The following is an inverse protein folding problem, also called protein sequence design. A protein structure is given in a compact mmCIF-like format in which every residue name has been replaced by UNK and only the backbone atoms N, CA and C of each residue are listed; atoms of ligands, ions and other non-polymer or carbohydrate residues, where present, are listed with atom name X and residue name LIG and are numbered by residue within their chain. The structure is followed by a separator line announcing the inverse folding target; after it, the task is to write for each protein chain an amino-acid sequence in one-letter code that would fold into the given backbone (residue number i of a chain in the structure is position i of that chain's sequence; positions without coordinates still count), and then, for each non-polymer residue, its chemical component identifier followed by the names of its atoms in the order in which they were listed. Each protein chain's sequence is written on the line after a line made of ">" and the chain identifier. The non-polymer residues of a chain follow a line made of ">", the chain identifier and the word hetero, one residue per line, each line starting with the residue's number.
data_IF_876785644195
#
_entry.id   IF_876785644195
#
_cell.length_a   1.000
_cell.length_b   1.000
_cell.length_c   1.000
_cell.angle_alpha   90.00
_cell.angle_beta   90.00
_cell.angle_gamma   90.00
#
_symmetry.space_group_name_H-M   'P 1'
#
loop_
_entity.id
_entity.type
_entity.pdbx_description
1 polymer ?
#
# COMPACT_ATOMS: atom_id res chain seq x y z
N UNK A 1 -5.66 1.85 -23.49
CA UNK A 1 -4.99 0.78 -22.99
C UNK A 1 -5.42 0.43 -22.19
N UNK A 2 -5.75 -1.35 -22.27
CA UNK A 2 -6.27 -1.89 -20.73
C UNK A 2 -5.09 -2.42 -20.05
N UNK A 3 -5.00 -2.45 -18.89
CA UNK A 3 -4.24 -3.37 -17.95
C UNK A 3 -3.46 -4.69 -18.07
N UNK A 4 -4.46 -5.46 -18.47
CA UNK A 4 -4.10 -7.01 -18.96
C UNK A 4 -3.20 -6.58 -20.08
N UNK A 5 -3.42 -5.72 -21.05
CA UNK A 5 -2.95 -5.75 -22.33
C UNK A 5 -1.42 -5.05 -22.45
N UNK A 6 -1.20 -4.38 -20.95
CA UNK A 6 0.15 -4.32 -20.58
C UNK A 6 0.82 -5.08 -19.77
N UNK A 7 0.17 -6.15 -18.94
CA UNK A 7 0.89 -7.58 -18.25
C UNK A 7 0.85 -8.43 -19.43
N UNK A 8 0.07 -8.51 -20.32
CA UNK A 8 0.19 -9.59 -21.70
C UNK A 8 1.36 -9.20 -22.57
N UNK A 9 2.06 -8.24 -21.92
CA UNK A 9 3.09 -8.20 -23.25
C UNK A 9 4.35 -8.60 -22.53
N UNK A 10 4.52 -9.09 -21.26
CA UNK A 10 5.48 -10.08 -20.74
C UNK A 10 6.83 -9.09 -20.94
N UNK A 11 6.88 -7.25 -20.64
CA UNK A 11 8.33 -7.06 -20.51
C UNK A 11 8.09 -6.09 -19.26
N UNK A 12 9.37 -5.20 -18.36
CA UNK A 12 8.86 -4.54 -17.35
C UNK A 12 7.93 -3.41 -17.81
N UNK A 13 7.26 -2.90 -17.05
CA UNK A 13 6.31 -2.44 -16.98
C UNK A 13 6.87 -1.01 -16.08
N UNK A 14 7.11 0.64 -16.94
CA UNK A 14 7.48 1.23 -16.18
C UNK A 14 6.54 2.32 -15.27
N UNK A 15 6.80 2.60 -14.67
CA UNK A 15 6.03 3.60 -13.26
C UNK A 15 6.59 5.00 -13.83
N UNK A 16 5.52 6.02 -13.21
CA UNK A 16 6.30 7.43 -13.26
C UNK A 16 7.52 7.74 -12.24
N UNK A 17 8.04 8.94 -12.01
CA UNK A 17 8.51 9.06 -10.84
C UNK A 17 8.15 10.20 -9.64
N UNK A 18 8.76 11.21 -9.35
CA UNK A 18 8.36 12.14 -8.33
C UNK A 18 8.11 13.37 -8.96
N UNK A 19 6.87 13.31 -8.36
CA UNK A 19 5.57 14.17 -8.84
C UNK A 19 5.68 15.77 -7.72
N UNK A 20 5.81 15.60 -6.56
CA UNK A 20 5.91 16.57 -5.35
C UNK A 20 7.30 17.43 -5.99
N UNK A 21 8.00 16.33 -5.78
CA UNK A 21 9.85 17.35 -6.28
C UNK A 21 10.06 18.22 -7.41
N UNK A 22 9.15 17.37 -8.51
CA UNK A 22 9.28 17.98 -10.03
C UNK A 22 8.21 19.29 -9.80
N UNK A 23 6.70 19.01 -9.13
CA UNK A 23 6.34 20.45 -9.40
C UNK A 23 7.20 21.64 -8.20
N UNK A 24 7.75 21.30 -7.55
CA UNK A 24 9.01 22.00 -6.51
C UNK A 24 9.89 22.93 -7.36
N UNK A 25 10.48 21.76 -8.26
CA UNK A 25 11.70 22.53 -9.02
C UNK A 25 10.75 23.22 -10.14
N UNK A 26 9.76 23.47 -10.44
CA UNK A 26 8.78 24.37 -11.25
C UNK A 26 8.36 25.32 -10.63
N UNK A 27 8.11 25.84 -8.71
CA UNK A 27 7.85 26.58 -8.97
C UNK A 27 6.76 26.70 -7.70
N UNK A 28 6.25 25.32 -7.24
CA UNK A 28 4.99 25.09 -6.14
C UNK A 28 6.10 25.29 -5.46
N UNK A 29 5.79 26.35 -4.03
CA UNK A 29 5.96 26.60 -2.72
C UNK A 29 5.61 25.68 -1.87
N UNK A 30 6.46 25.82 -0.97
CA UNK A 30 6.11 24.63 0.01
C UNK A 30 5.18 25.41 1.52
N UNK A 31 4.18 26.60 0.97
CA UNK A 31 3.05 27.01 1.92
C UNK A 31 1.57 26.28 0.86
N UNK A 32 2.18 25.96 -0.31
CA UNK A 32 1.13 25.28 -1.29
C UNK A 32 0.92 23.70 -1.08
N UNK A 33 -0.84 23.25 -1.40
CA UNK A 33 -0.60 21.73 -1.04
C UNK A 33 -0.27 21.19 -2.62
N UNK A 34 0.18 20.15 -2.62
CA UNK A 34 1.01 20.16 -4.51
C UNK A 34 -0.74 18.96 -4.75
N UNK A 35 -1.61 18.71 -4.04
CA UNK A 35 -3.14 18.43 -4.35
C UNK A 35 -3.67 19.35 -5.26
N UNK A 36 -3.69 20.79 -4.92
CA UNK A 36 -3.82 22.05 -5.45
C UNK A 36 -3.30 22.29 -6.89
N UNK A 37 -2.19 21.47 -7.35
CA UNK A 37 -1.56 22.09 -8.73
C UNK A 37 -2.39 21.91 -9.66
N UNK A 38 -2.94 20.83 -9.90
CA UNK A 38 -4.28 21.38 -11.00
C UNK A 38 -5.59 22.70 -10.90
N UNK A 39 -5.36 23.61 -10.20
CA UNK A 39 -6.13 24.18 -10.06
C UNK A 39 -4.75 26.09 -9.68
N UNK A 40 -3.40 25.61 -9.07
CA UNK A 40 -2.89 26.90 -9.56
C UNK A 40 -1.81 26.89 -10.52
N UNK A 41 -1.19 25.71 -10.94
CA UNK A 41 -0.64 25.28 -12.11
C UNK A 41 -0.70 24.21 -13.30
N UNK A 42 -1.88 24.13 -13.63
CA UNK A 42 -2.33 23.27 -14.37
C UNK A 42 -1.55 22.69 -15.65
N UNK A 43 -1.12 23.84 -16.27
CA UNK A 43 -0.10 23.56 -17.46
C UNK A 43 1.36 23.10 -17.10
N UNK A 44 1.86 23.16 -15.32
CA UNK A 44 3.05 22.45 -15.01
C UNK A 44 2.60 21.35 -14.47
N UNK A 45 1.55 20.63 -13.97
CA UNK A 45 1.09 19.65 -13.82
C UNK A 45 1.28 19.01 -14.97
N UNK A 46 0.29 19.14 -16.19
CA UNK A 46 0.21 18.15 -16.92
C UNK A 46 1.71 18.37 -17.90
N UNK A 47 2.54 19.24 -17.60
CA UNK A 47 3.69 18.86 -18.20
C UNK A 47 5.01 18.38 -17.46
N UNK A 48 4.45 18.01 -16.13
CA UNK A 48 5.44 16.99 -15.42
C UNK A 48 4.83 15.97 -15.84
N UNK A 49 3.71 15.00 -16.00
CA UNK A 49 2.67 13.87 -16.28
C UNK A 49 3.24 13.60 -18.14
N UNK A 50 3.61 15.09 -19.43
CA UNK A 50 3.97 14.74 -20.58
C UNK A 50 5.59 14.36 -20.09
N UNK A 51 6.14 14.62 -19.24
CA UNK A 51 7.74 14.56 -19.55
C UNK A 51 7.71 12.72 -18.71
N UNK A 52 7.53 12.18 -17.53
CA UNK A 52 7.23 11.30 -17.50
C UNK A 52 6.98 10.11 -18.56
N UNK A 53 5.31 10.18 -19.04
CA UNK A 53 4.84 9.54 -20.08
C UNK A 53 6.03 9.71 -21.75
N UNK A 54 6.69 10.95 -22.06
CA UNK A 54 7.83 10.75 -23.04
C UNK A 54 9.22 9.75 -22.51
N UNK A 55 9.36 9.95 -21.56
CA UNK A 55 10.39 9.10 -20.53
C UNK A 55 10.10 7.24 -20.46
N UNK A 56 9.00 7.13 -21.04
CA UNK A 56 8.65 6.13 -21.52
C UNK A 56 7.46 5.52 -20.17
N UNK A 57 7.20 5.91 -19.09
CA UNK A 57 6.14 5.80 -18.58
C UNK A 57 5.04 4.82 -18.89
N UNK A 58 4.73 3.71 -18.60
CA UNK A 58 3.91 2.82 -19.50
C UNK A 58 2.09 3.38 -18.18
N UNK A 59 2.57 3.77 -16.81
CA UNK A 59 1.78 4.11 -16.30
C UNK A 59 2.07 5.36 -15.37
N UNK A 60 0.74 6.47 -15.34
CA UNK A 60 1.12 8.00 -14.49
C UNK A 60 0.28 8.26 -13.59
N UNK A 61 0.93 8.80 -12.40
CA UNK A 61 -0.14 8.15 -10.83
C UNK A 61 -0.34 10.28 -10.98
N UNK A 62 -1.49 10.09 -10.53
CA UNK A 62 -2.49 11.14 -11.01
C UNK A 62 -2.02 11.91 -9.39
N UNK A 63 -1.89 13.36 -9.89
CA UNK A 63 -1.89 14.10 -8.27
C UNK A 63 -2.82 14.79 -7.45
N UNK A 64 -3.11 13.08 -7.10
CA UNK A 64 -3.98 12.60 -5.99
C UNK A 64 -3.88 12.16 -4.92
N UNK A 65 -2.63 11.89 -4.31
CA UNK A 65 -2.24 11.37 -3.46
C UNK A 65 -2.64 11.61 -1.79
N UNK A 66 -2.77 13.03 -1.39
CA UNK A 66 -3.45 13.89 -0.52
C UNK A 66 -4.58 14.39 -0.66
N UNK A 67 -5.36 13.95 -1.57
CA UNK A 67 -6.46 14.09 -2.07
C UNK A 67 -7.79 13.68 -0.96
N UNK A 68 -7.84 13.41 0.06
CA UNK A 68 -8.08 12.87 0.70
C UNK A 68 -9.25 14.36 1.96
N UNK A 69 -10.72 13.79 2.22
CA UNK A 69 -11.84 14.84 2.99
C UNK A 69 -9.96 15.65 4.44
N UNK A 70 -9.55 15.18 4.82
CA UNK A 70 -9.11 15.50 6.10
C UNK A 70 -7.96 16.62 5.85
N UNK A 71 -7.38 16.24 4.92
CA UNK A 71 -6.04 17.25 3.86
C UNK A 71 -6.81 17.92 3.16
N UNK A 72 -8.00 17.85 2.66
CA UNK A 72 -8.20 19.14 1.71
C UNK A 72 -9.17 20.15 2.66
N UNK A 73 -9.75 19.81 4.16
CA UNK A 73 -10.12 20.27 4.67
C UNK A 73 -9.86 22.34 5.12
N UNK A 74 -10.81 22.98 5.13
CA UNK A 74 -10.69 24.17 4.82
C UNK A 74 -9.83 25.09 3.43
N UNK A 75 -9.86 24.13 2.16
CA UNK A 75 -8.89 24.46 1.05
C UNK A 75 -10.36 25.29 0.18
N UNK A 76 -11.29 24.71 0.59
CA UNK A 76 -12.04 25.44 -0.43
C UNK A 76 -12.83 24.27 -1.78
N UNK A 77 -11.80 23.04 -1.76
CA UNK A 77 -12.35 22.40 -2.64
C UNK A 77 -12.73 21.09 -2.04
N UNK A 78 -13.37 20.46 -2.94
CA UNK A 78 -14.03 18.83 -2.66
C UNK A 78 -12.97 17.86 -3.24
N UNK A 79 -13.27 16.86 -2.32
CA UNK A 79 -12.46 15.78 -3.16
C UNK A 79 -12.61 15.10 -4.56
N UNK A 80 -13.65 15.29 -4.93
CA UNK A 80 -14.44 15.11 -6.17
C UNK A 80 -13.69 16.41 -7.12
N UNK A 81 -13.90 17.62 -6.94
CA UNK A 81 -13.27 18.26 -7.65
C UNK A 81 -11.44 18.06 -7.68
N UNK A 82 -10.62 18.22 -6.78
CA UNK A 82 -9.22 17.92 -6.71
C UNK A 82 -8.73 16.83 -7.38
N UNK A 83 -9.67 15.28 -7.72
CA UNK A 83 -9.26 14.13 -8.17
C UNK A 83 -9.36 13.87 -9.76
N UNK A 84 -10.86 15.04 -9.97
CA UNK A 84 -11.42 15.36 -11.46
C UNK A 84 -10.41 15.81 -12.36
N UNK A 85 -9.94 16.95 -11.59
CA UNK A 85 -8.87 17.63 -11.99
C UNK A 85 -7.20 17.59 -12.16
N UNK A 86 -6.94 16.50 -11.14
CA UNK A 86 -5.62 15.82 -11.15
C UNK A 86 -5.55 14.83 -12.38
N UNK A 87 -7.21 13.67 -12.52
CA UNK A 87 -6.81 13.14 -13.45
C UNK A 87 -7.04 13.49 -14.79
N UNK A 88 -7.64 14.74 -15.13
CA UNK A 88 -7.59 15.39 -16.08
C UNK A 88 -6.61 15.98 -16.69
N UNK A 89 -5.67 16.45 -15.90
CA UNK A 89 -3.91 16.72 -16.03
C UNK A 89 -3.27 15.93 -16.43
N UNK A 90 -3.44 14.58 -16.44
CA UNK A 90 -2.90 12.83 -16.38
C UNK A 90 -3.27 12.66 -17.44
N UNK A 91 -4.64 12.34 -17.73
CA UNK A 91 -5.20 12.31 -19.33
C UNK A 91 -4.95 12.78 -20.04
N UNK A 92 -4.92 14.37 -19.78
CA UNK A 92 -3.96 14.87 -21.35
C UNK A 92 -2.78 14.55 -21.64
N UNK A 93 -2.28 14.74 -20.68
CA UNK A 93 -0.38 14.14 -20.99
C UNK A 93 -0.52 12.51 -21.73
N UNK A 94 -1.11 11.60 -20.57
CA UNK A 94 -1.12 10.29 -21.39
C UNK A 94 -1.82 9.76 -22.82
N UNK A 95 -2.59 10.74 -23.35
CA UNK A 95 -3.03 10.62 -24.63
C UNK A 95 -1.94 10.73 -25.88
N UNK A 96 -0.67 11.67 -25.18
CA UNK A 96 0.41 11.69 -26.37
C UNK A 96 0.98 10.10 -26.75
N UNK A 97 1.07 9.01 -25.80
CA UNK A 97 1.55 7.77 -25.40
C UNK A 97 0.59 6.91 -25.09
N UNK A 98 -0.61 7.17 -25.18
CA UNK A 98 -0.99 5.50 -24.46
C UNK A 98 -0.79 5.35 -22.86
N UNK A 99 -0.30 6.44 -22.37
CA UNK A 99 0.05 5.56 -20.84
C UNK A 99 -1.36 4.92 -20.24
N UNK A 100 -1.72 4.37 -18.98
CA UNK A 100 -2.55 4.55 -18.15
C UNK A 100 -2.84 5.57 -17.38
N UNK A 101 -3.61 6.05 -16.75
CA UNK A 101 -3.56 6.61 -15.37
C UNK A 101 -4.25 6.38 -13.85
N UNK A 102 -3.52 6.01 -13.35
CA UNK A 102 -3.47 5.85 -11.79
C UNK A 102 -4.40 6.65 -11.37
N UNK A 103 -5.67 6.28 -10.49
CA UNK A 103 -5.37 6.98 -9.06
C UNK A 103 -4.63 6.87 -8.01
N UNK A 104 -4.11 7.89 -7.46
CA UNK A 104 -2.87 7.79 -6.18
C UNK A 104 -3.73 8.27 -5.33
N UNK A 105 -3.62 7.37 -4.25
CA UNK A 105 -4.07 7.49 -2.77
C UNK A 105 -2.89 7.32 -2.05
N UNK A 106 -2.31 7.62 -0.97
CA UNK A 106 -1.24 7.87 0.23
C UNK A 106 -2.38 7.73 1.09
N UNK A 107 -1.84 7.78 2.60
CA UNK A 107 -2.11 7.85 3.61
C UNK A 107 -3.28 8.95 4.11
N UNK A 108 -4.08 8.50 4.92
CA UNK A 108 -5.10 9.85 5.57
C UNK A 108 -4.03 10.72 6.10
N UNK A 109 -3.17 10.34 6.95
CA UNK A 109 -2.08 11.15 7.70
C UNK A 109 -2.75 10.96 9.41
N UNK A 110 -3.43 10.24 9.64
CA UNK A 110 -3.84 9.79 11.02
C UNK A 110 -3.87 8.61 11.17
N UNK A 111 -3.54 8.05 12.82
CA UNK A 111 -3.47 5.98 13.22
C UNK A 111 -5.00 6.01 12.91
N UNK A 112 -5.02 4.81 12.43
CA UNK A 112 -6.33 4.02 13.46
C UNK A 112 -6.64 3.43 14.29
N UNK A 113 -7.36 3.59 15.06
CA UNK A 113 -7.88 3.15 16.51
C UNK A 113 -7.56 1.79 16.55
N UNK A 114 -6.69 0.81 17.79
CA UNK A 114 -6.53 1.55 19.25
C UNK A 114 -4.80 2.27 18.89
N UNK A 115 -4.35 2.28 17.58
CA UNK A 115 -2.74 3.25 17.80
C UNK A 115 -3.05 4.41 17.93
N UNK A 116 -4.32 5.05 17.00
CA UNK A 116 -4.73 6.39 16.97
C UNK A 116 -6.20 6.21 17.53
N UNK A 117 -7.33 7.33 16.91
CA UNK A 117 -8.25 8.16 17.10
C UNK A 117 -8.88 7.74 15.93
N UNK A 118 -8.70 7.45 14.58
CA UNK A 118 -9.40 7.11 13.36
C UNK A 118 -10.53 5.98 13.24
N UNK A 119 -11.95 5.91 13.20
CA UNK A 119 -12.20 4.68 13.47
C UNK A 119 -11.64 3.95 12.22
N UNK A 120 -11.96 2.41 11.81
CA UNK A 120 -11.94 1.79 10.96
C UNK A 120 -12.64 2.01 9.76
N UNK A 121 -13.77 2.18 10.16
CA UNK A 121 -14.96 2.05 9.07
C UNK A 121 -15.48 3.96 8.71
N UNK A 122 -14.23 4.83 9.54
CA UNK A 122 -14.51 5.91 9.17
C UNK A 122 -13.50 6.55 7.79
N UNK A 123 -12.06 5.53 7.91
CA UNK A 123 -10.85 5.23 6.97
C UNK A 123 -11.53 4.95 5.71
N UNK A 124 -12.13 3.80 5.92
CA UNK A 124 -12.95 3.24 4.87
C UNK A 124 -13.83 4.16 4.15
N UNK A 125 -14.55 4.49 5.19
CA UNK A 125 -15.74 5.72 4.02
C UNK A 125 -14.49 6.91 3.63
N UNK A 126 -13.70 7.59 4.10
CA UNK A 126 -12.55 8.63 3.25
C UNK A 126 -12.03 7.69 2.17
N UNK A 127 -11.33 6.89 2.12
CA UNK A 127 -10.96 5.79 0.88
C UNK A 127 -12.13 6.04 -0.12
N UNK A 128 -13.72 5.18 0.37
CA UNK A 128 -14.42 5.50 -0.82
C UNK A 128 -14.78 6.43 -1.19
N UNK A 129 -14.97 7.77 -0.91
CA UNK A 129 -15.00 8.83 -1.55
C UNK A 129 -14.12 9.11 -2.28
N UNK A 130 -12.78 8.57 -2.04
CA UNK A 130 -11.57 8.86 -3.08
C UNK A 130 -11.85 8.14 -4.46
N UNK A 131 -12.42 6.94 -4.01
CA UNK A 131 -12.13 5.77 -4.98
C UNK A 131 -13.42 6.00 -6.24
N UNK A 132 -14.54 6.07 -5.30
CA UNK A 132 -15.56 6.44 -6.51
C UNK A 132 -14.88 7.97 -7.12
N UNK A 133 -14.82 9.23 -6.54
CA UNK A 133 -14.24 10.32 -7.22
C UNK A 133 -13.72 9.63 -8.45
N UNK A 134 -12.33 8.79 -8.35
CA UNK A 134 -11.11 8.79 -9.34
C UNK A 134 -11.72 7.76 -10.37
N UNK A 135 -12.86 6.65 -10.50
CA UNK A 135 -13.44 6.09 -11.53
C UNK A 135 -14.18 6.41 -11.79
N UNK A 136 -15.33 7.65 -11.21
CA UNK A 136 -15.61 8.41 -12.22
C UNK A 136 -14.92 9.39 -13.16
N UNK A 137 -14.02 10.08 -12.57
CA UNK A 137 -12.83 10.44 -13.41
C UNK A 137 -12.46 9.92 -14.66
N UNK A 138 -12.58 8.73 -14.45
CA UNK A 138 -11.90 7.69 -15.59
C UNK A 138 -10.21 7.48 -15.35
N UNK A 139 -10.09 6.86 -14.33
CA UNK A 139 -8.65 6.08 -13.95
C UNK A 139 -8.68 5.13 -14.39
N UNK A 140 -7.51 4.33 -14.55
CA UNK A 140 -7.54 3.07 -15.35
C UNK A 140 -7.44 1.96 -13.79
N UNK A 141 -6.47 2.32 -12.96
CA UNK A 141 -6.80 1.75 -11.67
C UNK A 141 -6.32 2.56 -10.91
N UNK A 142 -6.32 2.09 -9.37
CA UNK A 142 -6.43 2.65 -8.43
C UNK A 142 -4.77 2.23 -7.69
N UNK A 143 -4.22 3.32 -7.19
CA UNK A 143 -2.49 2.80 -6.78
C UNK A 143 -2.65 3.52 -5.55
N UNK A 144 -2.90 2.07 -4.01
CA UNK A 144 -2.22 3.02 -3.07
C UNK A 144 -0.73 2.86 -2.40
N UNK A 145 -0.34 3.83 -2.43
CA UNK A 145 1.11 4.37 -2.12
C UNK A 145 1.47 4.37 -1.07
N UNK A 146 2.73 4.16 -0.16
CA UNK A 146 3.32 5.05 0.31
C UNK A 146 2.52 4.93 1.58
N UNK A 147 1.96 3.89 1.90
CA UNK A 147 1.50 3.28 3.22
C UNK A 147 2.28 2.36 4.29
N UNK A 148 1.92 3.36 5.37
CA UNK A 148 2.95 2.51 6.60
C UNK A 148 2.49 1.97 7.90
N UNK A 149 1.31 1.50 7.79
CA UNK A 149 0.19 0.84 8.70
C UNK A 149 -0.26 -0.38 7.93
N UNK A 150 -0.08 -1.41 8.25
CA UNK A 150 -1.42 -2.42 7.45
C UNK A 150 -2.78 -2.61 7.70
N UNK A 151 -3.07 -1.68 9.07
CA UNK A 151 -4.44 -1.80 9.26
C UNK A 151 -5.18 -0.49 8.35
N UNK A 152 -4.74 0.17 8.03
CA UNK A 152 -4.99 1.06 7.38
C UNK A 152 -5.49 0.82 5.71
N UNK A 153 -3.91 0.32 5.31
CA UNK A 153 -4.23 -0.46 3.89
C UNK A 153 -5.31 -1.47 3.83
N UNK A 154 -5.60 -1.92 5.10
CA UNK A 154 -6.54 -2.63 4.78
C UNK A 154 -7.59 -2.16 4.69
N UNK A 155 -8.02 -0.95 5.27
CA UNK A 155 -9.34 -0.48 4.85
C UNK A 155 -9.40 0.80 3.80
N UNK A 156 -8.46 0.55 3.25
CA UNK A 156 -8.15 1.33 1.47
C UNK A 156 -8.58 -0.20 0.77
N UNK A 157 -7.94 -1.08 0.89
CA UNK A 157 -7.82 -2.01 0.33
C UNK A 157 -9.33 -2.27 -0.05
N UNK A 158 -10.24 -2.78 1.06
CA UNK A 158 -11.47 -2.75 1.46
C UNK A 158 -12.23 -2.15 0.44
N UNK A 159 -12.19 -0.65 0.89
CA UNK A 159 -13.42 0.31 -0.02
C UNK A 159 -12.92 0.43 -1.70
N UNK A 160 -11.59 -0.25 -1.69
CA UNK A 160 -11.40 0.05 -3.39
C UNK A 160 -12.18 -1.11 -3.82
N UNK A 161 -11.93 -2.07 -3.76
CA UNK A 161 -12.48 -3.56 -4.01
C UNK A 161 -14.47 -3.69 -3.85
N UNK A 162 -14.88 -2.54 -2.86
CA UNK A 162 -16.16 -2.65 -2.45
C UNK A 162 -16.91 -0.90 -3.78
N UNK A 163 -15.76 -0.45 -3.93
CA UNK A 163 -16.43 0.79 -4.28
C UNK A 163 -16.01 1.15 -5.94
N UNK A 164 -15.29 0.01 -6.33
CA UNK A 164 -15.23 -0.24 -8.16
C UNK A 164 -14.84 -1.13 -8.46
N UNK A 165 -14.61 -1.53 -10.07
CA UNK A 165 -13.91 -2.91 -10.54
C UNK A 165 -12.47 -2.25 -10.95
N UNK A 166 -12.24 -1.28 -10.85
CA UNK A 166 -10.31 -0.99 -11.33
C UNK A 166 -9.34 -1.62 -10.20
N UNK A 167 -8.24 -2.42 -11.12
CA UNK A 167 -7.32 -2.95 -10.45
C UNK A 167 -7.00 -2.11 -9.22
N UNK A 168 -6.26 -2.99 -8.44
CA UNK A 168 -5.78 -2.33 -7.00
C UNK A 168 -4.46 -2.81 -7.10
N UNK A 169 -3.36 -1.66 -7.05
CA UNK A 169 -1.95 -1.71 -6.60
C UNK A 169 -1.55 -0.99 -5.73
N UNK A 170 -0.91 -2.00 -4.80
CA UNK A 170 -0.71 -1.14 -3.36
C UNK A 170 1.02 -1.48 -2.87
N UNK A 171 1.74 -0.46 -2.29
CA UNK A 171 2.83 -0.47 -1.46
C UNK A 171 2.69 -0.07 -0.48
N UNK A 172 3.83 -0.49 0.56
CA UNK A 172 4.17 0.36 1.73
C UNK A 172 5.62 0.77 1.89
N UNK A 173 5.81 1.59 2.80
CA UNK A 173 7.39 1.97 2.93
C UNK A 173 7.80 1.52 4.26
N UNK A 174 8.99 1.56 3.90
CA UNK A 174 9.80 0.32 4.86
C UNK A 174 10.97 1.21 5.21
N UNK A 175 11.10 1.29 6.93
CA UNK A 175 12.41 1.81 7.21
C UNK A 175 13.68 0.65 6.88
N UNK A 176 14.82 1.42 7.34
CA UNK A 176 16.18 0.61 6.92
C UNK A 176 15.88 -0.99 7.77
N UNK A 177 14.92 -1.11 8.53
CA UNK A 177 15.21 -2.35 9.55
C UNK A 177 14.47 -3.51 9.09
N UNK A 178 13.54 -3.04 8.00
CA UNK A 178 12.54 -3.42 7.44
C UNK A 178 11.21 -4.29 7.90
N UNK A 179 11.23 -2.91 8.56
CA UNK A 179 9.73 -2.55 8.87
C UNK A 179 9.01 -1.23 8.71
N UNK A 180 7.81 -1.47 8.55
CA UNK A 180 6.88 -0.10 8.54
C UNK A 180 7.06 0.58 9.97
N UNK A 181 6.67 1.94 9.85
CA UNK A 181 6.42 2.87 11.12
C UNK A 181 5.67 1.92 12.05
N UNK A 182 4.44 1.53 11.95
CA UNK A 182 3.84 0.71 12.81
C UNK A 182 4.32 -0.67 13.25
N UNK A 183 5.55 -1.10 12.33
CA UNK A 183 6.00 -2.39 12.94
C UNK A 183 5.76 -3.81 11.94
N UNK A 184 4.93 -3.19 10.87
CA UNK A 184 4.45 -4.26 9.70
C UNK A 184 5.71 -4.96 9.26
N UNK A 185 5.74 -6.09 9.21
CA UNK A 185 6.51 -7.10 8.12
C UNK A 185 6.43 -7.07 6.60
N UNK A 186 7.45 -7.12 5.98
CA UNK A 186 7.47 -7.13 4.15
C UNK A 186 6.48 -8.37 4.20
N UNK A 187 6.76 -9.64 4.93
CA UNK A 187 5.99 -10.98 5.03
C UNK A 187 3.98 -10.25 4.95
N UNK A 188 4.37 -9.83 5.97
CA UNK A 188 2.64 -9.53 7.09
C UNK A 188 1.64 -8.55 5.50
N UNK A 189 2.39 -7.41 5.06
CA UNK A 189 2.31 -6.79 3.85
C UNK A 189 1.95 -7.77 2.87
N UNK A 190 2.76 -8.60 2.57
CA UNK A 190 2.40 -9.21 1.03
C UNK A 190 1.41 -10.12 1.06
N UNK A 191 1.30 -11.25 2.19
CA UNK A 191 -0.02 -11.77 2.58
C UNK A 191 -1.33 -11.36 2.51
N UNK A 192 -1.35 -10.29 3.36
CA UNK A 192 -2.21 -9.15 3.64
C UNK A 192 -3.17 -9.13 2.58
N UNK A 193 -2.08 -8.34 1.39
CA UNK A 193 -2.58 -7.38 0.77
C UNK A 193 -2.86 -8.60 -0.67
N UNK A 194 -2.08 -9.64 -0.87
CA UNK A 194 -2.46 -10.61 -1.75
C UNK A 194 -3.95 -11.13 -1.21
N UNK A 195 -3.76 -11.52 0.14
CA UNK A 195 -5.27 -12.33 0.75
C UNK A 195 -6.66 -11.31 0.29
N UNK A 196 -6.39 -10.20 0.27
CA UNK A 196 -7.55 -8.98 0.54
C UNK A 196 -7.70 -8.75 -1.15
N UNK A 197 -6.95 -9.31 -2.39
CA UNK A 197 -6.91 -9.26 -4.01
C UNK A 197 -6.45 -8.09 -4.05
N UNK A 198 -5.78 -7.84 -3.92
CA UNK A 198 -4.71 -6.54 -4.49
C UNK A 198 -4.12 -7.70 -6.04
N UNK A 199 -4.20 -6.63 -7.04
CA UNK A 199 -3.70 -7.15 -8.16
C UNK A 199 -2.23 -6.75 -8.32
N UNK A 200 -1.60 -5.82 -7.56
CA UNK A 200 -0.43 -5.99 -7.36
C UNK A 200 0.10 -5.18 -5.99
N UNK A 201 1.60 -5.60 -6.06
CA UNK A 201 1.91 -5.74 -4.19
C UNK A 201 3.51 -4.66 -4.57
N UNK A 202 3.84 -3.55 -3.85
CA UNK A 202 5.17 -3.10 -4.10
C UNK A 202 5.80 -2.64 -3.26
N UNK A 203 7.16 -2.03 -3.11
CA UNK A 203 7.55 -1.13 -2.00
C UNK A 203 7.81 0.30 -3.01
N UNK A 204 8.14 1.13 -2.00
CA UNK A 204 8.30 2.41 -2.71
C UNK A 204 8.55 3.54 -1.42
N UNK A 205 9.76 4.35 -1.85
CA UNK A 205 9.42 5.89 -0.87
C UNK A 205 10.62 5.70 0.41
N UNK A 206 10.97 6.16 1.30
CA UNK A 206 11.77 6.06 2.46
C UNK A 206 12.97 5.78 2.01
N UNK A 207 13.79 4.81 1.24
CA UNK A 207 15.59 4.73 1.03
C UNK A 207 15.13 4.40 -0.43
N UNK A 208 16.80 4.34 -0.84
CA UNK A 208 17.13 4.10 -2.33
C UNK A 208 17.27 2.52 -2.59
N UNK A 209 16.99 2.25 -3.78
CA UNK A 209 17.74 1.56 -4.37
C UNK A 209 17.81 0.27 -3.65
N UNK A 210 19.38 0.55 -3.66
CA UNK A 210 20.49 -1.11 -2.90
C UNK A 210 19.71 -1.17 -1.13
N UNK A 211 18.80 -0.40 -0.38
CA UNK A 211 18.65 -0.76 0.60
C UNK A 211 16.81 -1.26 0.63
N UNK A 212 16.10 -1.12 -0.49
CA UNK A 212 14.93 -1.93 -0.78
C UNK A 212 15.27 -3.05 -1.28
N UNK A 213 16.54 -2.93 -1.62
CA UNK A 213 16.46 -4.70 -2.60
C UNK A 213 16.11 -5.83 -2.04
N UNK A 214 17.14 -5.96 -0.60
CA UNK A 214 16.49 -7.24 0.14
C UNK A 214 14.97 -7.23 0.54
N UNK A 215 14.12 -6.43 0.55
CA UNK A 215 12.70 -6.14 1.32
C UNK A 215 12.19 -6.63 -0.05
N UNK A 216 12.43 -6.32 -1.38
CA UNK A 216 11.25 -6.56 -2.35
C UNK A 216 11.82 -7.71 -2.96
N UNK A 217 12.88 -8.59 -2.63
CA UNK A 217 13.03 -10.23 -2.51
C UNK A 217 12.33 -10.93 -2.11
N UNK A 218 12.31 -10.75 -0.70
CA UNK A 218 11.26 -11.37 0.46
C UNK A 218 9.93 -11.14 -0.05
N UNK A 219 9.35 -9.70 -0.73
CA UNK A 219 8.18 -9.82 -1.16
C UNK A 219 8.03 -10.61 -2.11
N UNK A 220 8.54 -10.68 -3.01
CA UNK A 220 8.18 -11.71 -4.09
C UNK A 220 8.27 -13.21 -3.83
N UNK A 221 8.89 -13.40 -2.57
CA UNK A 221 8.95 -14.71 -1.85
C UNK A 221 7.53 -15.34 -1.10
N UNK A 222 6.77 -14.47 -1.01
CA UNK A 222 5.43 -14.58 0.02
C UNK A 222 4.51 -14.68 -1.19
N UNK A 223 4.30 -13.53 -1.91
CA UNK A 223 3.44 -12.94 -3.25
C UNK A 223 3.00 -14.48 -4.38
N UNK A 224 1.86 -14.89 -4.65
CA UNK A 224 1.78 -15.38 -5.81
C UNK A 224 2.53 -15.44 -6.45
N UNK A 225 2.78 -16.52 -7.73
CA UNK A 225 3.77 -16.61 -8.58
C UNK A 225 3.36 -15.43 -9.46
N UNK A 226 1.98 -15.77 -10.56
CA UNK A 226 1.44 -14.50 -10.94
C UNK A 226 1.15 -12.98 -10.58
N UNK A 227 1.41 -13.01 -9.20
CA UNK A 227 0.95 -11.31 -8.86
C UNK A 227 2.36 -10.71 -9.33
N UNK A 228 2.11 -9.83 -9.67
CA UNK A 228 3.33 -8.34 -9.91
C UNK A 228 3.50 -8.01 -8.91
N UNK A 229 4.77 -7.71 -8.77
CA UNK A 229 5.60 -6.57 -8.16
C UNK A 229 6.62 -5.17 -8.41
N UNK A 230 6.02 -4.39 -7.79
CA UNK A 230 6.58 -3.63 -8.00
C UNK A 230 7.64 -2.57 -7.25
N UNK A 231 8.46 -2.01 -7.08
CA UNK A 231 9.27 -0.77 -6.76
C UNK A 231 9.38 0.48 -7.35
N UNK A 232 9.37 1.63 -6.69
CA UNK A 232 9.32 2.78 -6.89
C UNK A 232 10.69 3.36 -5.48
N UNK A 233 11.65 3.23 -5.41
CA UNK A 233 12.96 3.82 -4.57
C UNK A 233 13.26 5.66 -4.55
N UNK A 234 13.20 6.14 -3.42
CA UNK A 234 14.01 7.39 -3.55
C UNK A 234 15.32 7.32 -4.18
N UNK A 235 15.39 8.39 -5.14
CA UNK A 235 16.64 8.56 -5.52
C UNK A 235 17.98 8.67 -4.65
N UNK A 236 18.35 8.18 -3.52
CA UNK A 236 18.98 8.51 -1.99
C UNK A 236 17.92 8.91 -1.06
N UNK A 237 19.06 9.28 0.12
CA UNK A 237 18.10 10.18 0.97
C UNK A 237 17.88 11.41 0.90
N UNK A 238 16.72 12.34 1.24
CA UNK A 238 16.79 13.71 1.17
C UNK A 238 17.85 14.19 1.86
N UNK A 239 18.44 15.33 1.53
CA UNK A 239 19.61 16.18 2.17
C UNK A 239 18.94 17.24 2.82
N UNK A 240 19.73 17.72 3.63
CA UNK A 240 18.95 19.22 4.82
C UNK A 240 18.39 19.89 3.64
N UNK A 241 18.60 20.62 2.50
CA UNK A 241 18.08 21.39 1.51
C UNK A 241 17.28 20.99 0.70
N UNK A 242 17.10 19.50 0.68
CA UNK A 242 16.00 18.94 0.31
C UNK A 242 16.28 17.89 -1.02
N UNK A 243 17.65 18.26 -1.59
CA UNK A 243 18.17 17.35 -3.08
C UNK A 243 18.41 15.91 -2.69
N UNK A 244 18.70 15.25 -3.42
CA UNK A 244 18.79 14.05 -3.45
C UNK A 244 19.96 13.63 -4.04
N UNK A 245 21.11 12.79 -3.46
CA UNK A 245 22.41 12.57 -3.90
C UNK A 245 22.86 11.18 -5.31
N UNK A 246 22.15 10.72 -5.75
CA UNK A 246 21.55 9.81 -6.29
C UNK A 246 21.49 10.20 -7.67
N UNK A 247 22.68 10.52 -9.08
CA UNK A 247 22.06 10.90 -10.54
C UNK A 247 21.10 10.03 -10.74
N UNK A 248 20.33 10.29 -12.20
CA UNK A 248 19.67 9.39 -13.02
C UNK A 248 20.29 8.09 -13.44
N UNK A 249 22.15 8.55 -13.43
CA UNK A 249 22.70 7.57 -14.07
C UNK A 249 23.14 6.17 -12.96
N UNK A 250 23.02 6.99 -11.96
CA UNK A 250 23.65 5.74 -11.02
C UNK A 250 22.24 5.40 -10.43
N UNK A 251 20.76 6.06 -10.46
CA UNK A 251 19.79 5.32 -10.06
C UNK A 251 19.25 3.73 -11.21
N UNK A 252 19.59 4.28 -12.03
CA UNK A 252 19.24 3.29 -13.48
C UNK A 252 20.42 2.20 -12.87
N UNK A 253 21.64 2.10 -12.44
CA UNK A 253 22.69 1.22 -12.57
C UNK A 253 22.65 0.49 -11.04
N UNK A 254 21.97 0.74 -10.19
CA UNK A 254 21.30 0.54 -8.90
C UNK A 254 20.22 -0.39 -8.78
N UNK A 255 19.11 0.17 -9.86
CA UNK A 255 18.04 -0.18 -10.09
C UNK A 255 18.26 -1.86 -10.98
N UNK A 256 19.48 -1.74 -11.90
CA UNK A 256 19.95 -3.12 -12.88
C UNK A 256 19.97 -4.37 -11.71
N UNK A 257 19.87 -4.33 -10.34
CA UNK A 257 19.80 -5.70 -9.68
C UNK A 257 18.65 -6.01 -9.15
N UNK A 258 17.66 -5.38 -9.45
CA UNK A 258 15.83 -5.82 -9.38
C UNK A 258 16.15 -6.80 -10.80
N UNK A 259 16.38 -6.66 -11.55
CA UNK A 259 16.08 -7.23 -13.23
C UNK A 259 15.66 -9.02 -12.57
N UNK A 260 16.65 -9.70 -12.22
CA UNK A 260 16.85 -11.05 -11.78
C UNK A 260 15.61 -11.46 -10.77
N UNK A 261 15.49 -10.53 -9.88
CA UNK A 261 15.07 -10.74 -8.54
C UNK A 261 13.10 -11.23 -9.20
N UNK A 262 12.33 -11.04 -10.26
CA UNK A 262 11.07 -11.37 -10.13
C UNK A 262 10.22 -10.20 -10.17
N UNK A 263 10.63 -9.00 -10.17
CA UNK A 263 10.13 -7.83 -9.90
C UNK A 263 9.71 -7.60 -11.43
N UNK A 264 8.91 -6.83 -11.77
CA UNK A 264 8.32 -6.97 -13.44
C UNK A 264 7.70 -5.14 -13.53
N UNK A 265 7.53 -4.29 -12.40
CA UNK A 265 7.74 -3.09 -12.25
C UNK A 265 8.68 -2.31 -11.79
N UNK A 266 9.26 -1.23 -12.67
CA UNK A 266 10.33 -0.32 -11.95
C UNK A 266 9.19 1.18 -12.25
N UNK A 267 10.08 2.15 -11.04
CA UNK A 267 9.45 3.32 -10.91
C UNK A 267 10.33 4.24 -10.64
N UNK A 268 10.47 5.42 -9.58
CA UNK A 268 11.20 5.78 -9.08
C UNK A 268 9.82 6.62 -7.65
N UNK A 269 10.47 6.87 -6.72
CA UNK A 269 9.56 8.33 -5.93
C UNK A 269 10.56 9.24 -5.59
N UNK A 270 10.79 9.84 -4.19
CA UNK A 270 10.99 11.06 -4.25
C UNK A 270 12.40 11.07 -4.98
N UNK A 271 12.94 12.35 -4.94
CA UNK A 271 14.12 12.77 -5.74
C UNK A 271 14.19 12.45 -7.31
N UNK A 272 13.52 11.25 -8.19
CA UNK A 272 13.82 10.96 -9.31
C UNK A 272 13.29 11.57 -10.50
N UNK A 273 13.72 11.81 -10.86
CA UNK A 273 13.16 12.15 -12.27
C UNK A 273 12.78 11.81 -13.55
N UNK A 274 12.40 12.69 -14.97
CA UNK A 274 12.23 11.89 -16.18
C UNK A 274 13.42 11.22 -16.48
N UNK A 275 14.49 11.79 -16.24
CA UNK A 275 15.90 10.92 -16.82
C UNK A 275 16.35 9.60 -16.08
N UNK A 276 15.42 9.30 -15.22
CA UNK A 276 15.56 8.77 -14.24
C UNK A 276 14.63 7.47 -14.91
N UNK A 277 13.74 7.76 -14.99
CA UNK A 277 12.51 6.64 -15.92
C UNK A 277 13.21 6.20 -17.19
N UNK A 278 13.46 7.42 -18.06
CA UNK A 278 14.68 7.17 -19.52
C UNK A 278 15.44 6.34 -19.82
N UNK A 279 16.18 5.94 -18.63
CA UNK A 279 17.19 4.97 -18.67
C UNK A 279 16.81 4.18 -17.38
N UNK A 280 15.80 3.46 -16.97
CA UNK A 280 15.38 2.76 -16.94
C UNK A 280 14.38 2.03 -17.94
N UNK A 281 14.33 2.53 -18.64
CA UNK A 281 13.24 1.88 -19.82
C UNK A 281 14.54 2.12 -21.03
N UNK A 282 15.50 2.27 -20.90
CA UNK A 282 16.61 1.78 -21.64
C UNK A 282 17.17 0.70 -21.18
N UNK A 283 17.88 0.36 -19.97
CA UNK A 283 17.71 -0.57 -19.09
C UNK A 283 17.22 -2.04 -19.34
N UNK A 284 16.03 -1.75 -19.83
CA UNK A 284 15.00 -3.17 -19.50
C UNK A 284 14.38 -3.62 -21.22
N UNK A 285 14.06 -2.33 -21.96
CA UNK A 285 14.15 -2.19 -23.24
C UNK A 285 13.93 -3.87 -23.87
N UNK A 286 14.91 -4.53 -23.72
CA UNK A 286 15.48 -6.23 -24.29
C UNK A 286 15.43 -7.12 -23.49
N UNK A 287 14.70 -6.63 -22.45
CA UNK A 287 14.57 -7.77 -21.20
C UNK A 287 12.91 -8.03 -20.68
N UNK A 288 12.82 -9.20 -20.52
CA UNK A 288 11.74 -10.10 -19.48
C UNK A 288 12.17 -9.90 -17.97
N UNK A 289 10.87 -9.70 -17.31
CA UNK A 289 11.52 -10.44 -15.76
C UNK A 289 11.38 -11.18 -15.90
N UNK A 290 12.21 -11.69 -14.58
CA UNK A 290 12.62 -13.05 -14.67
C UNK A 290 11.14 -13.85 -13.88
N UNK A 291 11.16 -14.95 -13.85
CA UNK A 291 10.15 -15.80 -12.84
C UNK A 291 10.13 -15.80 -11.31
N UNK A 292 8.92 -15.13 -10.81
CA UNK A 292 9.18 -15.68 -9.35
C UNK A 292 9.25 -17.49 -9.09
N UNK A 293 9.53 -17.83 -7.83
CA UNK A 293 9.72 -18.64 -7.21
C UNK A 293 8.92 -18.81 -5.76
N UNK A 294 8.06 -18.37 -5.94
CA UNK A 294 6.99 -18.29 -4.61
C UNK A 294 7.23 -19.08 -3.16
N UNK A 295 8.13 -19.23 -1.89
CA UNK A 295 7.68 -20.13 -1.11
C UNK A 295 6.48 -20.61 -0.95
N UNK A 296 4.88 -21.46 -1.63
CA UNK A 296 4.11 -21.90 -1.26
C UNK A 296 3.89 -22.18 0.73
N UNK A 297 3.04 -21.75 0.78
CA UNK A 297 2.63 -22.19 2.65
C UNK A 297 1.84 -21.55 2.90
N UNK A 298 0.83 -22.45 3.87
CA UNK A 298 -0.41 -22.01 4.96
C UNK A 298 0.67 -21.17 5.83
N UNK A 299 -0.18 -19.74 5.35
CA UNK A 299 0.54 -18.83 6.46
C UNK A 299 -1.33 -17.80 7.15
N UNK A 300 -0.80 -17.61 8.51
CA UNK A 300 -1.70 -16.51 9.12
C UNK A 300 -0.88 -15.24 9.52
N UNK A 301 -1.17 -14.42 9.44
CA UNK A 301 -0.16 -12.94 9.99
C UNK A 301 -0.97 -11.76 10.71
N UNK A 302 -0.38 -11.05 11.77
CA UNK A 302 -0.61 -9.77 12.10
C UNK A 302 0.29 -8.85 11.27
N UNK A 303 0.10 -7.61 11.62
CA UNK A 303 0.91 -6.83 11.02
C UNK A 303 2.38 -7.09 11.57
N UNK A 304 2.84 -7.50 12.65
CA UNK A 304 4.23 -7.81 13.14
C UNK A 304 4.49 -9.07 13.13
N UNK A 305 3.82 -9.96 12.79
CA UNK A 305 4.09 -11.49 12.67
C UNK A 305 3.38 -12.23 12.18
N UNK A 306 4.78 -13.15 11.42
CA UNK A 306 3.51 -14.26 10.55
C UNK A 306 3.96 -15.53 10.67
N UNK A 307 3.48 -16.42 10.73
CA UNK A 307 3.13 -17.68 11.23
C UNK A 307 3.16 -19.25 10.23
N UNK A 308 3.98 -19.52 10.03
CA UNK A 308 4.07 -20.71 8.90
C UNK A 308 3.23 -22.21 9.52
N UNK A 309 1.84 -22.55 8.72
CA UNK A 309 2.02 -23.71 9.49
C UNK A 309 2.52 -24.79 8.27
N UNK A 310 3.29 -25.22 9.08
CA UNK A 310 4.42 -26.25 8.76
C UNK A 310 4.82 -27.36 9.57
N UNK A 311 4.62 -28.61 9.42
CA UNK A 311 4.62 -29.41 10.69
C UNK A 311 3.05 -29.30 12.01
N UNK A 312 4.06 -29.05 13.07
CA UNK A 312 2.80 -29.22 14.65
C UNK A 312 3.03 -27.91 15.08
N UNK A 313 1.66 -27.04 14.53
CA UNK A 313 1.48 -25.74 15.12
C UNK A 313 0.47 -25.98 16.54
N UNK A 314 0.66 -25.32 17.10
CA UNK A 314 -0.03 -25.21 18.41
C UNK A 314 -0.79 -24.09 18.40
N UNK A 315 -2.22 -24.50 18.57
CA UNK A 315 -3.50 -23.39 18.67
C UNK A 315 -3.95 -23.55 19.78
N UNK A 316 -4.22 -21.88 20.09
CA UNK A 316 -4.61 -21.68 21.60
C UNK A 316 -6.22 -21.57 21.53
N UNK A 317 -7.13 -22.85 21.81
CA UNK A 317 -8.49 -23.00 21.92
C UNK A 317 -9.17 -22.29 23.03
N UNK A 318 -8.71 -22.13 23.97
CA UNK A 318 -9.29 -21.71 25.29
C UNK A 318 -10.47 -20.72 25.47
N UNK A 319 -10.27 -19.70 24.14
CA UNK A 319 -10.98 -18.31 23.90
C UNK A 319 -12.73 -19.23 23.23
N UNK A 320 -13.25 -20.16 23.69
CA UNK A 320 -14.58 -20.55 23.03
C UNK A 320 -15.04 -21.10 24.37
N UNK A 321 -16.69 -20.40 24.41
CA UNK A 321 -17.52 -20.44 25.52
C UNK A 321 -18.04 -21.81 26.05
N UNK A 322 -17.58 -23.28 25.05
CA UNK A 322 -17.96 -23.83 24.96
C UNK A 322 -18.01 -24.63 26.22
N UNK A 323 -18.62 -25.32 27.18
CA UNK A 323 -18.32 -25.85 28.57
C UNK A 323 -17.52 -24.85 29.63
N UNK A 324 -17.62 -23.69 29.14
CA UNK A 324 -16.81 -22.67 29.85
C UNK A 324 -17.14 -21.68 30.69
N UNK A 325 -18.21 -22.12 32.16
CA UNK A 325 -19.07 -20.91 32.77
C UNK A 325 -19.01 -19.97 33.08
N UNK A 326 -17.43 -19.87 33.17
CA UNK A 326 -16.59 -18.14 33.56
C UNK A 326 -16.72 -17.79 32.09
N UNK A 327 -16.32 -17.82 31.19
CA UNK A 327 -16.18 -17.33 30.18
C UNK A 327 -17.72 -17.15 29.26
N UNK A 328 -18.88 -17.89 29.26
CA UNK A 328 -19.83 -17.61 28.89
C UNK A 328 -20.46 -16.68 30.01
N UNK A 329 -20.17 -16.34 31.13
CA UNK A 329 -20.90 -15.20 31.82
C UNK A 329 -19.90 -13.62 31.33
N UNK A 330 -18.99 -13.77 31.08
CA UNK A 330 -18.28 -12.73 31.04
C UNK A 330 -18.18 -12.22 29.48
N UNK A 331 -18.74 -13.00 28.66
CA UNK A 331 -19.57 -12.57 27.36
C UNK A 331 -20.94 -12.22 27.36
N UNK A 332 -21.71 -12.85 28.47
CA UNK A 332 -22.57 -12.44 28.50
C UNK A 332 -22.86 -10.92 29.55
N UNK A 333 -21.77 -10.68 30.02
CA UNK A 333 -21.76 -9.14 30.97
C UNK A 333 -20.71 -8.04 30.06
N UNK A 334 -20.34 -8.52 28.84
CA UNK A 334 -19.75 -7.78 27.89
C UNK A 334 -18.21 -7.51 28.52
N UNK A 335 -18.00 -7.98 29.26
CA UNK A 335 -16.54 -8.03 29.91
C UNK A 335 -15.24 -9.05 28.89
N UNK A 336 -14.71 -8.22 28.89
CA UNK A 336 -13.49 -8.95 27.45
C UNK A 336 -12.00 -8.78 28.32
N UNK A 337 -12.27 -8.88 29.39
CA UNK A 337 -10.71 -9.07 30.49
C UNK A 337 -10.32 -10.10 30.65
N UNK A 338 -11.52 -11.23 30.75
CA UNK A 338 -11.21 -12.84 30.96
C UNK A 338 -10.89 -13.40 29.82
N UNK A 339 -11.23 -12.98 28.82
CA UNK A 339 -10.98 -13.88 26.99
C UNK A 339 -9.26 -13.37 27.07
N UNK A 340 -9.11 -12.08 27.20
CA UNK A 340 -7.74 -11.46 27.15
C UNK A 340 -6.61 -12.10 28.17
N UNK A 341 -6.97 -12.39 29.23
CA UNK A 341 -6.10 -12.92 29.57
C UNK A 341 -5.76 -14.44 29.57
N UNK A 342 -6.99 -14.99 29.48
CA UNK A 342 -6.81 -16.28 28.44
C UNK A 342 -6.08 -16.07 27.12
N UNK A 343 -5.95 -15.37 26.48
CA UNK A 343 -4.94 -15.41 25.20
C UNK A 343 -3.50 -14.82 25.79
N UNK A 344 -3.18 -13.94 26.96
CA UNK A 344 -1.92 -14.01 27.23
C UNK A 344 -1.35 -15.16 27.95
N UNK A 345 -1.92 -15.79 28.93
CA UNK A 345 -1.91 -17.32 29.01
C UNK A 345 -1.20 -17.92 28.36
N UNK A 346 -2.03 -18.27 27.56
CA UNK A 346 -2.00 -19.54 25.86
C UNK A 346 -0.51 -18.65 25.05
N UNK A 347 -0.49 -17.37 24.86
CA UNK A 347 0.68 -17.35 24.23
C UNK A 347 1.90 -17.34 25.25
N UNK A 348 1.74 -17.37 26.55
CA UNK A 348 2.77 -17.61 27.22
C UNK A 348 2.83 -19.25 27.41
N UNK A 349 1.98 -20.00 27.36
CA UNK A 349 1.94 -21.38 27.16
C UNK A 349 2.46 -21.95 25.91
N UNK A 350 3.20 -21.10 25.23
CA UNK A 350 3.76 -21.51 23.77
C UNK A 350 2.81 -21.44 22.58
N UNK A 351 1.68 -21.19 22.36
CA UNK A 351 0.64 -20.92 21.50
C UNK A 351 1.23 -20.22 20.38
N UNK A 352 1.21 -20.79 19.23
CA UNK A 352 1.62 -19.89 17.63
C UNK A 352 0.28 -19.13 17.17
N UNK A 353 -0.95 -19.71 17.73
CA UNK A 353 -2.20 -19.08 17.22
C UNK A 353 -3.15 -18.99 17.56
N UNK A 354 -4.19 -18.04 17.84
CA UNK A 354 -5.50 -18.43 18.30
C UNK A 354 -6.49 -18.44 18.07
N UNK A 355 -7.10 -19.40 18.64
CA UNK A 355 -9.22 -19.89 17.74
C UNK A 355 -9.90 -18.66 19.16
N UNK A 356 -10.71 -18.42 18.37
CA UNK A 356 -11.81 -17.27 18.89
C UNK A 356 -12.94 -17.83 18.34
N UNK A 357 -13.67 -18.17 19.82
CA UNK A 357 -15.20 -18.27 19.38
C UNK A 357 -16.26 -17.40 20.17
N UNK A 358 -17.54 -16.86 19.94
CA UNK A 358 -18.36 -16.15 20.81
C UNK A 358 -19.84 -16.83 20.33
N UNK A 359 -19.87 -17.92 20.34
CA UNK A 359 -21.02 -18.76 19.95
C UNK A 359 -21.59 -19.29 21.37
N UNK A 360 -22.41 -18.42 21.71
CA UNK A 360 -23.01 -18.70 22.88
C UNK A 360 -25.03 -17.78 22.80
N UNK A 361 -26.05 -18.70 22.95
CA UNK A 361 -26.83 -18.53 22.85
C UNK A 361 -27.14 -16.98 24.16
N UNK A 362 -28.07 -16.15 23.62
CA UNK A 362 -28.65 -14.92 23.92
C UNK A 362 -27.50 -13.70 23.80
N UNK A 363 -26.73 -13.74 23.11
CA UNK A 363 -25.91 -12.45 23.19
C UNK A 363 -25.61 -12.60 21.41
N UNK A 364 -25.42 -11.38 20.95
CA UNK A 364 -25.17 -10.98 20.07
C UNK A 364 -23.71 -11.48 19.60
N UNK A 365 -23.73 -12.67 19.07
CA UNK A 365 -22.26 -13.48 18.34
C UNK A 365 -21.52 -12.65 17.40
N UNK A 366 -22.00 -11.95 16.43
CA UNK A 366 -21.20 -11.22 15.48
C UNK A 366 -20.43 -9.82 16.55
N UNK A 367 -21.38 -9.21 16.77
CA UNK A 367 -20.22 -7.45 18.03
C UNK A 367 -19.85 -8.41 18.99
N UNK A 368 -19.83 -9.24 19.88
CA UNK A 368 -19.26 -9.80 20.71
C UNK A 368 -17.93 -10.35 19.83
N UNK A 369 -17.78 -11.21 18.99
CA UNK A 369 -16.62 -11.67 17.97
C UNK A 369 -15.81 -10.58 17.98
N UNK A 370 -16.14 -9.68 16.95
CA UNK A 370 -15.64 -8.35 17.05
C UNK A 370 -15.14 -7.48 17.76
N UNK A 371 -16.11 -7.06 18.94
CA UNK A 371 -15.20 -6.62 20.65
C UNK A 371 -13.80 -7.26 20.58
N UNK A 372 -14.14 -9.12 20.86
CA UNK A 372 -13.37 -9.96 21.18
C UNK A 372 -11.94 -9.73 20.12
N UNK A 373 -12.22 -9.73 18.88
CA UNK A 373 -10.89 -9.68 18.45
C UNK A 373 -9.79 -8.77 18.25
N UNK A 374 -11.18 -6.80 18.26
CA UNK A 374 -10.46 -5.96 18.55
C UNK A 374 -9.51 -5.72 19.78
N UNK A 375 -9.56 -6.05 20.90
CA UNK A 375 -9.56 -6.38 22.22
C UNK A 375 -8.12 -7.24 22.35
N UNK A 376 -8.44 -7.89 21.65
CA UNK A 376 -7.21 -9.86 21.61
C UNK A 376 -6.02 -9.10 20.75
N UNK A 377 -6.27 -8.79 19.30
CA UNK A 377 -5.28 -7.35 18.36
C UNK A 377 -4.33 -6.20 19.03
N UNK A 378 -5.24 -6.27 20.53
CA UNK A 378 -4.47 -5.01 21.23
C UNK A 378 -3.55 -5.04 22.21
N UNK A 379 -3.39 -6.67 22.40
CA UNK A 379 -2.41 -7.41 23.73
C UNK A 379 -1.84 -8.85 23.09
N UNK A 380 -1.99 -9.00 22.42
CA UNK A 380 -1.03 -10.33 21.86
C UNK A 380 -0.73 -10.16 20.26
N UNK A 381 0.54 -10.07 19.94
CA UNK A 381 0.82 -10.39 18.15
C UNK A 381 0.37 -11.43 17.88
N UNK A 382 -0.32 -12.50 18.62
CA UNK A 382 -0.58 -13.48 17.21
C UNK A 382 -1.59 -13.36 16.62
N UNK A 383 -1.65 -14.50 15.39
CA UNK A 383 -2.63 -14.54 14.42
C UNK A 383 -3.73 -15.62 15.34
#
# INVERSE_FOLDING_TARGET
>A
MKIEEVFARRRFIMLDGAMGTQLQLRGLTTEQKPELAAFIMPDVLTAVHRDYARAGADILLANTFGANPRKLKGTGYTVQQVIEASIACARTAAQETGALVALDIGPIGELLAPAGTLPFEDACAQFAEMVRAGAAAGADLVFLETMTDLYELKAAILAAKENCDLPVFTSMSFEARGRTFTGCTVESYGITAAGLGADAVGINCSLGPKEILPFAQRLCRVVPAGMPVFVKPNAGLPNLDGSYDITPAEFAAEMAAYLPTGISMLGGCCGSEPESIRLLKELTQDKTPAAKTPIVRSRLCTPVRCVEVNGITVVGERINPTGKKRLQQALREGDSAYACAQAVAQAEAGAELLDVNAGLPDIDEPATLEMLVRELQSITDLP
#
